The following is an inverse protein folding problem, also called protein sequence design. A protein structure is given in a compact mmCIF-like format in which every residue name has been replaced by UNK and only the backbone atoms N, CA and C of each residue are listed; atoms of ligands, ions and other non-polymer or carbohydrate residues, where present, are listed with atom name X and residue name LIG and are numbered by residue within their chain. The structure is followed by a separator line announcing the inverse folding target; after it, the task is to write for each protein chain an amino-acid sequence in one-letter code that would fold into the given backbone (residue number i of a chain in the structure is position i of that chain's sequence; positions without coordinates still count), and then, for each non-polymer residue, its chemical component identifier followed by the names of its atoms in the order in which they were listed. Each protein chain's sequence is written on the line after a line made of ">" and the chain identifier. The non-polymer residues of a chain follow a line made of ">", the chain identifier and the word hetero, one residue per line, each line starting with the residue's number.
data_IF_774070714871
#
_entry.id   IF_774070714871
#
_cell.length_a   1.000
_cell.length_b   1.000
_cell.length_c   1.000
_cell.angle_alpha   90.00
_cell.angle_beta   90.00
_cell.angle_gamma   90.00
#
_symmetry.space_group_name_H-M   'P 1'
#
loop_
_entity.id
_entity.type
_entity.pdbx_description
1 polymer ?
#
# COMPACT_ATOMS: atom_id res chain seq x y z
N UNK A 1 30.39 86.61 -64.07
CA UNK A 1 32.01 86.45 -64.62
C UNK A 1 32.10 85.05 -64.16
N UNK A 2 31.80 83.83 -65.02
CA UNK A 2 31.80 82.57 -64.47
C UNK A 2 31.54 81.13 -65.39
N UNK A 3 30.97 81.63 -66.69
CA UNK A 3 30.64 80.90 -67.71
C UNK A 3 31.84 80.85 -69.03
N UNK A 4 32.49 81.50 -68.93
CA UNK A 4 33.95 81.43 -69.70
C UNK A 4 35.21 80.51 -68.99
N UNK A 5 35.24 80.01 -68.09
CA UNK A 5 36.15 79.24 -67.56
C UNK A 5 35.73 77.86 -67.94
N UNK A 6 34.46 77.48 -67.75
CA UNK A 6 34.38 76.05 -67.86
C UNK A 6 34.20 75.75 -69.48
N UNK A 7 33.92 76.17 -70.31
CA UNK A 7 33.85 75.85 -72.22
C UNK A 7 35.58 75.79 -72.44
N UNK A 8 36.73 76.69 -71.64
CA UNK A 8 37.77 76.85 -72.10
C UNK A 8 38.57 75.00 -71.58
N UNK A 9 38.39 74.72 -70.49
CA UNK A 9 38.58 73.30 -69.89
C UNK A 9 37.94 72.52 -70.59
N UNK A 10 36.42 71.85 -71.04
CA UNK A 10 36.04 71.47 -71.85
C UNK A 10 36.82 71.52 -73.10
N UNK A 11 37.19 72.89 -73.90
CA UNK A 11 37.56 72.41 -75.49
C UNK A 11 39.41 71.76 -75.45
N UNK A 12 40.21 72.19 -74.42
CA UNK A 12 41.31 72.02 -73.81
C UNK A 12 41.70 70.50 -73.79
N UNK A 13 41.04 69.59 -73.14
CA UNK A 13 40.42 68.39 -73.06
C UNK A 13 40.18 67.54 -74.27
N UNK A 14 39.50 68.23 -75.07
CA UNK A 14 39.02 67.03 -75.95
C UNK A 14 39.91 68.21 -77.86
N UNK A 15 40.61 68.88 -77.26
CA UNK A 15 41.54 68.71 -78.58
C UNK A 15 43.14 68.51 -78.56
N UNK A 16 43.81 67.92 -77.66
CA UNK A 16 44.75 67.05 -77.58
C UNK A 16 44.53 65.61 -77.41
N UNK A 17 43.68 64.75 -77.70
CA UNK A 17 43.14 63.57 -77.74
C UNK A 17 42.91 63.09 -79.25
N UNK A 18 42.93 64.12 -80.41
CA UNK A 18 42.61 64.02 -81.70
C UNK A 18 43.41 63.62 -82.45
N UNK A 19 44.48 63.15 -82.15
CA UNK A 19 45.84 63.19 -82.77
C UNK A 19 46.81 62.21 -82.46
N UNK A 20 46.01 60.68 -81.82
CA UNK A 20 46.93 59.46 -81.99
C UNK A 20 46.02 58.42 -82.41
N UNK A 21 45.38 58.60 -83.53
CA UNK A 21 44.81 58.00 -84.44
C UNK A 21 45.91 57.17 -85.25
N UNK A 22 46.42 55.85 -84.25
CA UNK A 22 47.25 55.01 -85.46
C UNK A 22 46.27 54.69 -85.97
N UNK A 23 46.34 54.02 -87.60
CA UNK A 23 46.02 52.47 -87.99
C UNK A 23 45.98 51.75 -87.82
N UNK A 24 45.21 51.22 -86.76
CA UNK A 24 44.52 50.19 -86.10
C UNK A 24 44.18 49.64 -87.66
N UNK A 25 44.31 48.51 -88.22
CA UNK A 25 43.51 48.16 -89.33
C UNK A 25 42.24 47.92 -88.52
N UNK A 26 40.92 48.30 -89.53
CA UNK A 26 39.83 47.70 -89.02
C UNK A 26 39.52 46.23 -88.83
N UNK A 27 40.43 45.51 -89.72
CA UNK A 27 40.75 43.62 -89.19
C UNK A 27 40.85 43.40 -87.85
N UNK A 28 41.98 44.26 -87.10
CA UNK A 28 42.24 43.57 -85.87
C UNK A 28 41.16 44.32 -84.86
N UNK A 29 40.39 45.55 -85.16
CA UNK A 29 39.26 46.05 -84.15
C UNK A 29 38.30 45.04 -84.11
N UNK A 30 38.03 44.52 -85.33
CA UNK A 30 36.63 43.40 -85.50
C UNK A 30 37.25 42.14 -85.10
N UNK A 31 38.40 41.63 -85.17
CA UNK A 31 39.01 40.30 -84.64
C UNK A 31 38.90 40.12 -83.05
N UNK A 32 39.62 41.53 -81.98
CA UNK A 32 39.03 41.67 -80.82
C UNK A 32 38.26 42.11 -80.45
N UNK A 33 36.80 43.03 -81.19
CA UNK A 33 35.52 42.73 -80.87
C UNK A 33 34.56 41.43 -80.78
N UNK A 34 35.04 40.71 -81.87
CA UNK A 34 34.72 39.09 -81.96
C UNK A 34 35.10 37.99 -81.34
N UNK A 35 36.36 37.99 -81.07
CA UNK A 35 36.92 37.58 -79.55
C UNK A 35 36.09 38.08 -78.06
N UNK A 36 35.84 39.26 -77.77
CA UNK A 36 35.38 39.61 -76.46
C UNK A 36 33.59 39.26 -77.08
N UNK A 37 32.94 39.44 -78.32
CA UNK A 37 31.98 38.10 -78.06
C UNK A 37 31.46 37.45 -77.83
N UNK A 38 32.64 36.60 -78.34
CA UNK A 38 32.49 35.26 -78.10
C UNK A 38 33.18 34.91 -77.01
N UNK A 39 33.92 35.76 -76.28
CA UNK A 39 33.95 35.32 -74.32
C UNK A 39 32.87 35.68 -73.69
N UNK A 40 32.21 37.11 -74.39
CA UNK A 40 30.81 37.58 -73.41
C UNK A 40 29.54 35.97 -73.72
N UNK A 41 29.72 35.79 -75.05
CA UNK A 41 28.49 34.68 -74.88
C UNK A 41 29.43 33.30 -74.07
N UNK A 42 30.49 32.63 -74.01
CA UNK A 42 30.47 31.78 -73.28
C UNK A 42 30.35 32.12 -71.99
N UNK A 43 30.75 33.67 -71.71
CA UNK A 43 30.32 33.74 -69.94
C UNK A 43 28.63 34.02 -69.39
N UNK A 44 28.43 34.64 -70.28
CA UNK A 44 26.74 34.26 -70.62
C UNK A 44 26.02 32.96 -70.70
N UNK A 45 26.76 32.19 -71.34
CA UNK A 45 26.13 30.67 -71.10
C UNK A 45 26.26 30.06 -69.97
N UNK A 46 27.68 29.98 -69.56
CA UNK A 46 27.82 29.84 -68.28
C UNK A 46 27.20 30.43 -66.98
N UNK A 47 26.82 31.25 -67.00
CA UNK A 47 25.91 31.94 -66.09
C UNK A 47 24.49 31.40 -66.33
N UNK A 48 23.88 31.42 -67.54
CA UNK A 48 22.78 30.80 -67.44
C UNK A 48 22.92 29.34 -67.14
N UNK A 49 23.58 28.24 -67.39
CA UNK A 49 23.69 27.27 -66.62
C UNK A 49 23.98 27.31 -65.21
N UNK A 50 24.56 28.13 -64.77
CA UNK A 50 24.96 28.13 -62.79
C UNK A 50 23.32 28.65 -62.46
N UNK A 51 22.35 29.56 -63.12
CA UNK A 51 21.13 30.03 -62.81
C UNK A 51 20.55 29.00 -62.97
N UNK A 52 20.57 28.25 -63.75
CA UNK A 52 19.72 26.76 -64.20
C UNK A 52 19.59 25.72 -63.26
N UNK A 53 20.86 25.50 -62.43
CA UNK A 53 21.39 25.04 -61.74
C UNK A 53 20.95 25.02 -60.39
N UNK A 54 21.17 26.20 -60.07
CA UNK A 54 20.02 26.74 -58.98
C UNK A 54 18.79 26.86 -58.93
N UNK A 55 18.21 27.54 -59.59
CA UNK A 55 16.81 27.01 -60.28
C UNK A 55 16.59 25.67 -59.94
N UNK A 56 17.16 24.38 -60.23
CA UNK A 56 16.93 22.49 -60.28
C UNK A 56 16.87 22.66 -58.86
N UNK A 57 18.30 22.92 -57.99
CA UNK A 57 18.23 22.76 -57.11
C UNK A 57 17.48 23.34 -55.57
N UNK A 58 16.83 24.77 -55.80
CA UNK A 58 16.29 25.12 -55.54
C UNK A 58 14.47 24.79 -55.01
N UNK A 59 14.37 24.01 -56.92
CA UNK A 59 13.35 23.24 -57.25
C UNK A 59 13.25 22.04 -56.14
N UNK A 60 14.32 21.29 -56.22
CA UNK A 60 14.54 20.12 -55.34
C UNK A 60 14.46 20.66 -53.77
N UNK A 61 14.94 21.41 -53.22
CA UNK A 61 14.99 22.30 -51.93
C UNK A 61 13.16 21.77 -51.39
N UNK A 62 12.57 22.46 -52.20
CA UNK A 62 11.04 23.06 -52.14
C UNK A 62 10.33 21.75 -52.54
N UNK A 63 10.46 20.85 -53.22
CA UNK A 63 10.12 19.93 -53.06
C UNK A 63 10.33 18.81 -51.92
N UNK A 64 11.04 18.82 -51.47
CA UNK A 64 12.11 17.95 -50.28
C UNK A 64 11.12 18.41 -49.20
N UNK A 65 11.05 19.82 -48.99
CA UNK A 65 10.18 20.65 -48.06
C UNK A 65 8.62 20.15 -48.06
N UNK A 66 7.85 20.55 -49.21
CA UNK A 66 6.66 20.08 -49.17
C UNK A 66 6.72 18.35 -48.59
N UNK A 67 7.31 17.61 -49.78
CA UNK A 67 7.04 16.09 -49.30
C UNK A 67 7.67 15.82 -47.38
N UNK A 68 8.33 16.31 -46.58
CA UNK A 68 8.81 16.44 -45.30
C UNK A 68 7.52 16.69 -44.63
N UNK A 69 7.11 17.92 -44.98
CA UNK A 69 5.75 18.63 -44.61
C UNK A 69 4.50 18.21 -44.70
N UNK A 70 3.83 17.41 -45.62
CA UNK A 70 3.06 16.39 -46.05
C UNK A 70 3.19 15.12 -45.26
N UNK A 71 4.18 14.47 -45.28
CA UNK A 71 4.81 13.68 -44.18
C UNK A 71 4.36 13.79 -42.80
N UNK A 72 5.08 14.87 -42.19
CA UNK A 72 5.20 15.31 -40.98
C UNK A 72 2.53 15.25 -41.06
N UNK A 73 2.48 15.77 -41.66
CA UNK A 73 1.01 16.21 -41.03
C UNK A 73 0.40 15.11 -41.38
N UNK A 74 0.57 14.15 -42.03
CA UNK A 74 0.25 13.28 -42.31
C UNK A 74 0.13 11.79 -40.77
N UNK A 75 0.98 12.05 -40.89
CA UNK A 75 1.80 11.18 -39.40
C UNK A 75 0.76 11.72 -37.92
N UNK A 76 1.14 13.17 -37.80
CA UNK A 76 0.09 14.14 -36.74
C UNK A 76 -1.40 13.60 -37.08
N UNK A 77 -2.35 13.67 -38.25
CA UNK A 77 -2.91 13.06 -38.25
C UNK A 77 -3.58 11.66 -38.34
N UNK A 78 -2.88 10.98 -38.25
CA UNK A 78 -3.12 9.18 -38.16
C UNK A 78 -2.78 8.98 -37.18
N UNK A 79 -1.99 9.84 -36.00
CA UNK A 79 -1.87 9.62 -34.89
C UNK A 79 -3.16 10.49 -33.59
N UNK A 80 -3.49 11.44 -34.31
CA UNK A 80 -5.12 12.40 -34.09
C UNK A 80 -5.64 11.22 -34.11
N UNK A 81 -6.55 10.64 -35.35
CA UNK A 81 -7.58 9.41 -35.68
C UNK A 81 -7.07 7.97 -35.29
N UNK A 82 -6.11 7.62 -34.39
CA UNK A 82 -5.84 6.47 -33.68
C UNK A 82 -6.24 6.77 -31.80
N UNK A 83 -5.54 8.27 -31.98
CA UNK A 83 -6.29 8.38 -30.36
C UNK A 83 -7.95 8.83 -30.29
N UNK A 84 -8.45 9.14 -31.17
CA UNK A 84 -10.01 8.87 -30.66
C UNK A 84 -10.53 8.18 -31.07
N UNK A 85 -10.43 7.01 -32.01
CA UNK A 85 -10.65 5.54 -32.29
C UNK A 85 -10.59 5.17 -30.94
N UNK A 86 -9.51 5.14 -30.26
CA UNK A 86 -9.01 4.82 -28.86
C UNK A 86 -9.84 4.72 -27.59
N UNK A 87 -10.21 6.23 -27.80
CA UNK A 87 -11.49 6.76 -26.99
C UNK A 87 -12.34 6.98 -27.56
N UNK A 88 -13.03 6.45 -28.25
CA UNK A 88 -14.62 5.91 -28.74
C UNK A 88 -14.68 4.25 -28.52
N UNK A 89 -13.25 3.83 -28.75
CA UNK A 89 -13.75 2.32 -28.03
C UNK A 89 -13.70 2.49 -26.28
N UNK A 90 -13.02 2.81 -25.67
CA UNK A 90 -13.24 2.87 -24.49
C UNK A 90 -14.36 2.98 -24.25
N UNK A 91 -14.94 4.34 -24.43
CA UNK A 91 -16.69 4.94 -24.49
C UNK A 91 -17.55 4.04 -24.91
N UNK A 92 -17.09 3.13 -25.59
CA UNK A 92 -18.37 1.87 -25.78
C UNK A 92 -18.08 1.05 -25.14
N UNK A 93 -17.23 0.91 -24.69
CA UNK A 93 -16.89 -0.50 -23.61
C UNK A 93 -17.59 0.13 -22.20
N UNK A 94 -17.63 1.23 -21.39
CA UNK A 94 -18.13 2.00 -20.38
C UNK A 94 -19.44 2.04 -20.88
N UNK A 95 -19.88 2.37 -21.84
CA UNK A 95 -21.49 2.09 -22.33
C UNK A 95 -21.93 0.90 -22.11
N UNK A 96 -21.13 -0.21 -22.93
CA UNK A 96 -21.79 -1.66 -22.72
C UNK A 96 -21.84 -2.22 -20.95
N UNK A 97 -20.97 -1.39 -20.06
CA UNK A 97 -21.03 -2.10 -18.99
C UNK A 97 -22.32 -1.22 -18.32
N UNK A 98 -22.50 -0.26 -18.63
CA UNK A 98 -24.03 0.32 -18.42
C UNK A 98 -24.76 -0.45 -18.62
N UNK A 99 -24.93 -0.93 -19.76
CA UNK A 99 -25.93 -1.33 -20.15
C UNK A 99 -26.26 -2.35 -19.39
N UNK A 100 -25.07 -2.97 -19.61
CA UNK A 100 -25.04 -4.54 -19.03
C UNK A 100 -25.89 -4.71 -17.56
N UNK A 101 -25.29 -3.59 -16.80
CA UNK A 101 -25.79 -3.22 -15.32
C UNK A 101 -27.67 -2.78 -15.69
N UNK A 102 -28.32 -2.04 -16.45
CA UNK A 102 -29.31 -1.64 -16.60
C UNK A 102 -30.23 -2.34 -17.06
N UNK A 103 -29.75 -3.28 -17.60
CA UNK A 103 -30.45 -4.79 -18.37
C UNK A 103 -30.52 -6.07 -17.22
N UNK A 104 -29.91 -5.82 -16.06
CA UNK A 104 -30.46 -5.79 -14.92
C UNK A 104 -31.41 -5.37 -14.09
N UNK A 105 -32.42 -5.32 -14.10
CA UNK A 105 -33.27 -4.24 -13.67
C UNK A 105 -34.03 -4.99 -12.14
N UNK A 106 -34.08 -6.32 -12.05
CA UNK A 106 -34.21 -6.98 -10.97
C UNK A 106 -32.74 -6.88 -9.92
N UNK A 107 -31.96 -6.77 -10.42
CA UNK A 107 -30.97 -6.91 -9.47
C UNK A 107 -30.77 -5.47 -9.19
N UNK A 108 -30.86 -4.25 -9.64
CA UNK A 108 -30.39 -2.61 -9.50
C UNK A 108 -31.78 -2.55 -8.86
N UNK A 109 -32.99 -2.62 -8.89
CA UNK A 109 -34.33 -2.15 -8.07
C UNK A 109 -34.16 -3.22 -6.42
N UNK A 110 -33.30 -4.74 -6.39
CA UNK A 110 -33.27 -4.92 -5.50
C UNK A 110 -32.10 -4.21 -4.36
N UNK A 111 -31.36 -4.37 -5.28
CA UNK A 111 -29.90 -3.43 -4.55
C UNK A 111 -30.48 -1.96 -3.94
N UNK A 112 -31.23 -1.21 -4.61
CA UNK A 112 -31.77 -0.09 -4.05
C UNK A 112 -32.43 0.30 -2.98
N UNK A 113 -33.61 -1.39 -3.12
CA UNK A 113 -34.35 -1.53 -1.83
C UNK A 113 -33.65 -2.02 -0.43
N UNK A 114 -32.68 -2.44 -1.04
CA UNK A 114 -31.77 -2.95 0.11
C UNK A 114 -31.32 -2.20 1.08
N UNK A 115 -30.76 -1.35 0.66
CA UNK A 115 -30.08 0.52 0.46
C UNK A 115 -30.77 1.33 1.08
N UNK A 116 -32.25 1.33 0.84
CA UNK A 116 -33.01 2.17 1.69
C UNK A 116 -33.23 1.80 2.86
N UNK A 117 -33.78 0.16 2.75
CA UNK A 117 -33.97 -0.50 3.96
C UNK A 117 -33.09 -0.31 4.90
N UNK A 118 -31.48 -0.69 4.95
CA UNK A 118 -30.63 -0.51 5.54
C UNK A 118 -30.68 1.04 6.28
N UNK A 119 -31.11 1.98 5.30
CA UNK A 119 -30.42 3.02 5.66
C UNK A 119 -32.19 3.12 7.00
N UNK A 120 -33.02 2.83 6.54
CA UNK A 120 -33.90 3.16 7.77
C UNK A 120 -34.08 2.19 9.10
N UNK A 121 -33.63 1.13 9.05
CA UNK A 121 -32.72 0.20 9.89
C UNK A 121 -31.66 0.88 11.01
N UNK A 122 -30.78 1.42 10.12
CA UNK A 122 -29.84 2.47 11.61
C UNK A 122 -30.67 3.67 12.03
N UNK A 123 -31.40 3.89 11.11
CA UNK A 123 -32.41 5.12 12.06
C UNK A 123 -33.35 4.62 12.78
N UNK A 124 -33.42 3.64 12.91
CA UNK A 124 -34.72 2.67 13.69
C UNK A 124 -36.09 3.31 12.79
N UNK A 125 -36.35 3.08 12.09
CA UNK A 125 -37.67 3.29 11.21
C UNK A 125 -37.90 2.08 11.32
N UNK A 126 -38.54 0.86 11.98
CA UNK A 126 -38.76 -0.28 11.98
C UNK A 126 -39.52 -0.85 10.85
N UNK A 127 -41.12 -0.06 10.54
CA UNK A 127 -42.16 -0.21 9.33
C UNK A 127 -41.67 0.29 8.02
N UNK A 128 -40.62 0.88 8.02
CA UNK A 128 -40.26 1.15 6.58
C UNK A 128 -39.04 0.43 6.37
N UNK A 129 -38.19 0.03 7.43
CA UNK A 129 -37.09 -1.23 7.02
C UNK A 129 -37.81 -2.48 6.70
N UNK A 130 -38.46 -3.05 7.59
CA UNK A 130 -39.74 -4.29 7.18
C UNK A 130 -40.21 -4.37 5.41
N UNK A 131 -41.14 -3.01 5.32
CA UNK A 131 -41.57 -2.88 4.14
C UNK A 131 -40.93 -3.07 2.56
N UNK A 132 -39.01 -2.39 2.91
CA UNK A 132 -38.47 -2.23 1.77
C UNK A 132 -37.73 -2.96 1.91
N UNK A 133 -37.37 -3.99 3.16
CA UNK A 133 -36.67 -5.34 2.88
C UNK A 133 -37.77 -6.46 2.45
N UNK A 134 -38.78 -6.36 2.73
CA UNK A 134 -39.80 -7.50 2.12
C UNK A 134 -39.73 -7.39 0.32
N UNK A 135 -40.01 -6.22 0.14
CA UNK A 135 -40.35 -5.83 -1.46
C UNK A 135 -39.02 -6.24 -2.01
N UNK A 136 -37.06 -5.99 -1.41
CA UNK A 136 -35.98 -6.78 -1.50
C UNK A 136 -35.71 -8.05 -1.64
N UNK A 137 -36.58 -8.90 -0.80
CA UNK A 137 -37.00 -10.31 -0.56
C UNK A 137 -37.51 -10.77 -1.97
N UNK A 138 -38.72 -10.15 -2.55
CA UNK A 138 -39.62 -10.31 -3.12
C UNK A 138 -38.56 -10.18 -4.96
N UNK A 139 -38.07 -9.08 -4.81
CA UNK A 139 -36.89 -9.06 -6.07
C UNK A 139 -35.85 -9.98 -6.10
N UNK A 140 -35.40 -10.77 -5.23
CA UNK A 140 -33.99 -11.04 -4.69
C UNK A 140 -34.15 -12.27 -3.33
N UNK A 141 -35.10 -13.19 -4.01
CA UNK A 141 -35.32 -13.89 -2.61
C UNK A 141 -33.98 -15.31 -2.37
N UNK A 142 -32.64 -14.27 -2.79
CA UNK A 142 -31.32 -15.69 -2.70
C UNK A 142 -30.85 -14.69 -2.14
N UNK A 143 -30.76 -13.44 -1.82
CA UNK A 143 -29.73 -12.60 -0.91
C UNK A 143 -30.09 -12.90 0.59
N UNK A 144 -29.88 -14.11 1.37
CA UNK A 144 -30.04 -14.46 2.39
C UNK A 144 -29.49 -13.19 3.64
N UNK A 145 -28.81 -12.16 3.64
CA UNK A 145 -28.49 -11.19 4.40
C UNK A 145 -29.66 -10.19 4.85
N UNK A 146 -31.11 -10.38 3.62
CA UNK A 146 -32.38 -9.77 3.77
C UNK A 146 -32.69 -10.05 4.85
N UNK A 147 -33.01 -11.57 5.03
CA UNK A 147 -33.70 -12.59 5.59
C UNK A 147 -33.11 -12.39 7.13
N UNK A 148 -31.81 -12.23 7.66
CA UNK A 148 -31.14 -11.84 8.96
C UNK A 148 -31.64 -11.01 9.30
N UNK A 149 -31.59 -9.62 8.42
CA UNK A 149 -32.35 -8.69 8.73
C UNK A 149 -33.38 -8.17 9.33
N UNK A 150 -34.43 -8.87 8.47
CA UNK A 150 -35.96 -9.44 8.76
C UNK A 150 -36.14 -9.86 10.17
N UNK A 151 -35.61 -11.29 10.14
CA UNK A 151 -35.43 -11.83 11.68
C UNK A 151 -35.06 -11.27 12.63
N UNK A 152 -34.15 -10.22 12.79
CA UNK A 152 -33.84 -9.12 13.49
C UNK A 152 -34.85 -8.80 14.05
N UNK A 153 -35.23 -7.52 13.22
CA UNK A 153 -36.40 -6.87 12.65
C UNK A 153 -37.64 -7.15 13.51
N UNK A 154 -38.07 -8.56 13.29
CA UNK A 154 -39.17 -9.29 13.84
C UNK A 154 -39.10 -9.98 15.07
N UNK A 155 -38.17 -9.91 15.90
CA UNK A 155 -37.30 -10.67 16.58
C UNK A 155 -37.27 -9.37 17.77
N UNK A 156 -36.23 -8.29 17.79
CA UNK A 156 -36.17 -7.33 18.64
C UNK A 156 -36.83 -6.49 18.50
N UNK A 157 -37.87 -5.77 17.44
CA UNK A 157 -38.32 -4.80 17.39
C UNK A 157 -40.09 -4.91 17.30
N UNK A 158 -40.88 -5.81 16.83
CA UNK A 158 -41.94 -6.21 16.58
C UNK A 158 -42.68 -7.61 17.82
N UNK A 159 -41.18 -7.66 18.46
CA UNK A 159 -41.82 -9.13 19.08
C UNK A 159 -42.86 -10.13 18.41
N UNK A 160 -42.48 -10.23 17.53
CA UNK A 160 -42.73 -11.59 16.70
C UNK A 160 -42.00 -12.33 16.40
N UNK A 161 -41.67 -13.82 17.37
CA UNK A 161 -40.91 -14.58 17.65
C UNK A 161 -40.61 -15.48 16.41
N UNK A 162 -42.52 -16.05 16.08
CA UNK A 162 -42.32 -16.93 14.71
C UNK A 162 -42.36 -16.47 13.30
N UNK A 163 -42.29 -14.88 12.76
CA UNK A 163 -41.72 -14.43 11.99
C UNK A 163 -40.63 -14.50 11.71
N UNK A 164 -39.79 -13.83 12.82
CA UNK A 164 -38.21 -14.13 13.01
C UNK A 164 -37.88 -15.47 12.74
N UNK A 165 -38.28 -16.66 13.40
CA UNK A 165 -38.25 -18.12 13.44
C UNK A 165 -37.93 -18.39 11.17
N UNK A 166 -39.01 -17.84 10.99
CA UNK A 166 -39.57 -18.51 9.03
C UNK A 166 -38.44 -17.68 8.86
N UNK A 167 -37.97 -16.58 8.70
CA UNK A 167 -36.84 -15.27 8.30
C UNK A 167 -35.66 -16.30 8.55
N UNK A 168 -35.34 -16.28 9.78
CA UNK A 168 -33.71 -17.30 10.43
C UNK A 168 -33.72 -18.62 9.42
N UNK A 169 -34.24 -19.26 9.71
CA UNK A 169 -34.47 -20.24 8.87
C UNK A 169 -34.37 -20.23 7.46
N UNK A 170 -35.16 -19.20 6.82
CA UNK A 170 -34.74 -19.21 5.51
C UNK A 170 -33.21 -18.61 5.59
N UNK A 171 -32.27 -17.74 6.10
CA UNK A 171 -31.28 -17.40 6.13
C UNK A 171 -30.18 -18.39 6.00
N UNK A 172 -30.50 -18.89 6.95
CA UNK A 172 -29.70 -20.40 7.08
C UNK A 172 -29.52 -21.39 6.01
N UNK A 173 -30.83 -21.38 5.49
CA UNK A 173 -31.33 -22.48 4.11
C UNK A 173 -30.49 -21.63 3.30
N UNK A 174 -30.59 -20.25 2.79
CA UNK A 174 -29.89 -19.99 1.74
C UNK A 174 -28.50 -19.48 1.66
N UNK A 175 -28.03 -19.40 2.91
CA UNK A 175 -26.92 -19.26 2.83
C UNK A 175 -25.52 -20.60 2.90
N UNK A 176 -26.23 -21.27 3.65
CA UNK A 176 -25.26 -22.85 3.65
C UNK A 176 -24.63 -23.10 2.49
N UNK A 177 -24.87 -22.81 0.74
CA UNK A 177 -24.24 -23.86 0.18
C UNK A 177 -22.98 -22.31 -0.59
N UNK A 178 -23.20 -21.44 -0.11
CA UNK A 178 -22.07 -19.90 -0.22
C UNK A 178 -21.64 -20.05 0.99
N UNK A 179 -22.06 -19.66 1.86
CA UNK A 179 -20.84 -19.06 3.39
C UNK A 179 -21.98 -19.99 4.82
N UNK A 180 -21.26 -21.03 5.13
CA UNK A 180 -21.21 -21.96 5.95
C UNK A 180 -21.58 -21.29 6.92
N UNK A 181 -20.25 -20.32 7.15
CA UNK A 181 -20.60 -18.91 8.53
C UNK A 181 -21.92 -18.18 8.64
N UNK A 182 -22.36 -17.54 7.65
CA UNK A 182 -23.72 -16.63 7.72
C UNK A 182 -24.41 -17.75 7.77
N UNK A 183 -24.62 -19.02 7.45
CA UNK A 183 -25.93 -20.28 7.75
C UNK A 183 -25.58 -20.40 9.59
N UNK A 184 -24.47 -20.66 10.22
CA UNK A 184 -23.86 -21.10 11.14
C UNK A 184 -24.26 -19.92 12.19
N UNK A 185 -24.49 -18.44 11.84
CA UNK A 185 -24.59 -17.67 12.76
C UNK A 185 -26.90 -17.01 12.54
N UNK A 186 -26.94 -17.29 11.65
CA UNK A 186 -28.65 -17.30 11.30
C UNK A 186 -29.39 -18.96 12.25
N UNK A 187 -28.56 -19.83 12.20
CA UNK A 187 -29.08 -21.20 13.56
C UNK A 187 -28.61 -20.21 14.74
N UNK A 188 -27.75 -20.30 15.18
CA UNK A 188 -27.48 -19.06 16.43
C UNK A 188 -28.36 -17.92 16.53
N UNK A 189 -28.90 -17.25 15.90
CA UNK A 189 -30.27 -16.68 16.21
C UNK A 189 -31.93 -17.28 15.90
N UNK A 190 -31.66 -18.52 15.74
CA UNK A 190 -32.37 -19.50 15.81
C UNK A 190 -32.84 -19.82 17.44
N UNK A 191 -31.41 -20.37 17.56
CA UNK A 191 -31.53 -21.04 18.91
C UNK A 191 -32.04 -20.13 20.20
N UNK A 192 -31.11 -18.48 19.93
CA UNK A 192 -31.38 -17.40 21.05
C UNK A 192 -33.09 -17.20 20.97
N UNK A 193 -34.02 -17.67 20.11
CA UNK A 193 -35.37 -17.03 19.91
C UNK A 193 -35.81 -18.33 20.35
N UNK A 194 -35.37 -19.62 19.97
CA UNK A 194 -36.05 -20.86 21.03
C UNK A 194 -35.54 -20.69 22.83
N UNK A 195 -34.29 -20.04 22.47
CA UNK A 195 -34.67 -20.47 24.32
C UNK A 195 -35.53 -19.17 24.73
N UNK A 196 -35.29 -18.52 24.21
CA UNK A 196 -36.35 -17.03 24.45
C UNK A 196 -37.78 -17.42 25.15
N UNK A 197 -37.90 -18.14 24.19
CA UNK A 197 -39.17 -19.20 24.51
C UNK A 197 -38.96 -20.42 24.82
N UNK A 198 -37.76 -20.59 26.00
CA UNK A 198 -37.72 -21.99 26.67
C UNK A 198 -38.16 -23.17 26.06
N UNK A 199 -38.01 -22.70 24.60
CA UNK A 199 -37.54 -24.28 23.65
C UNK A 199 -36.45 -24.98 23.93
N UNK A 200 -36.12 -25.36 24.94
CA UNK A 200 -34.80 -25.85 24.58
C UNK A 200 -34.28 -27.12 24.01
N UNK A 201 -35.39 -27.97 23.95
CA UNK A 201 -35.01 -28.55 22.67
C UNK A 201 -34.57 -28.37 21.23
N UNK A 202 -35.58 -27.26 21.14
CA UNK A 202 -35.40 -26.77 19.76
C UNK A 202 -33.78 -25.89 19.56
N UNK A 203 -34.16 -25.22 20.72
CA UNK A 203 -32.34 -24.03 20.77
C UNK A 203 -31.50 -25.38 20.76
N UNK A 204 -31.27 -26.25 21.52
CA UNK A 204 -30.23 -27.18 21.45
C UNK A 204 -29.73 -27.61 19.93
N UNK A 205 -31.00 -28.44 19.20
CA UNK A 205 -30.93 -29.04 17.72
C UNK A 205 -30.30 -27.25 16.95
N UNK A 206 -30.90 -26.47 17.22
CA UNK A 206 -29.87 -25.67 16.06
C UNK A 206 -28.94 -24.92 16.33
N UNK A 207 -27.96 -25.06 17.54
CA UNK A 207 -27.04 -24.77 17.79
C UNK A 207 -26.14 -26.34 17.27
N UNK A 208 -26.21 -27.00 17.37
CA UNK A 208 -25.61 -28.44 16.93
C UNK A 208 -25.70 -28.09 15.39
N UNK A 209 -26.58 -27.71 14.37
CA UNK A 209 -27.15 -27.63 13.15
C UNK A 209 -25.37 -26.21 12.92
N UNK A 210 -25.28 -25.37 13.60
CA UNK A 210 -24.54 -24.39 13.27
C UNK A 210 -23.17 -24.80 14.01
N UNK A 211 -22.90 -26.10 15.07
CA UNK A 211 -21.93 -26.69 15.43
C UNK A 211 -21.30 -27.45 14.10
N UNK A 212 -21.90 -28.31 13.58
CA UNK A 212 -21.89 -28.99 12.02
C UNK A 212 -21.30 -28.41 10.91
N UNK A 213 -21.88 -27.21 10.76
CA UNK A 213 -21.26 -26.23 9.62
C UNK A 213 -20.00 -25.33 10.42
N UNK A 214 -19.58 -24.98 11.57
CA UNK A 214 -18.76 -23.75 12.19
C UNK A 214 -17.82 -24.71 12.98
N UNK A 215 -17.34 -25.68 13.46
CA UNK A 215 -16.83 -26.38 14.85
C UNK A 215 -16.13 -25.72 15.65
N UNK A 216 -14.91 -25.05 14.79
CA UNK A 216 -14.21 -24.16 15.53
C UNK A 216 -14.41 -22.70 15.69
N UNK A 217 -15.36 -22.54 15.60
CA UNK A 217 -16.04 -20.84 15.81
C UNK A 217 -16.48 -20.42 17.64
N UNK A 218 -15.53 -19.54 18.29
CA UNK A 218 -15.92 -19.62 19.47
C UNK A 218 -17.37 -19.39 19.63
N UNK A 219 -17.62 -18.48 19.36
CA UNK A 219 -19.23 -17.68 19.86
C UNK A 219 -20.20 -19.38 19.22
N UNK A 220 -19.75 -19.98 18.12
CA UNK A 220 -20.73 -21.04 17.93
C UNK A 220 -20.56 -22.38 19.36
N UNK A 221 -19.25 -22.56 19.89
CA UNK A 221 -19.19 -23.48 20.89
C UNK A 221 -19.25 -22.80 22.35
N UNK A 222 -19.08 -21.60 22.44
CA UNK A 222 -19.83 -21.06 23.07
C UNK A 222 -21.51 -20.99 23.83
N UNK A 223 -21.99 -20.34 22.62
CA UNK A 223 -23.73 -20.17 22.22
C UNK A 223 -24.42 -21.92 22.50
N UNK A 224 -23.61 -23.15 22.43
CA UNK A 224 -23.87 -24.55 21.86
C UNK A 224 -23.71 -24.64 23.62
N UNK A 225 -22.50 -24.61 24.02
CA UNK A 225 -22.46 -24.81 25.59
C UNK A 225 -23.19 -24.02 26.64
N UNK A 226 -24.07 -22.83 26.43
CA UNK A 226 -24.95 -22.45 27.14
C UNK A 226 -26.53 -22.68 26.65
N UNK A 227 -26.75 -23.68 25.01
CA UNK A 227 -28.00 -24.12 25.07
C UNK A 227 -27.81 -25.80 25.71
N UNK A 228 -26.51 -26.41 25.59
CA UNK A 228 -26.34 -27.88 26.28
C UNK A 228 -26.21 -27.90 27.55
N UNK A 229 -25.98 -26.69 28.63
CA UNK A 229 -26.22 -26.67 29.59
C UNK A 229 -27.93 -26.39 30.18
N UNK A 230 -28.95 -26.00 29.35
CA UNK A 230 -30.21 -25.62 29.70
C UNK A 230 -30.98 -27.28 29.01
N UNK A 231 -30.22 -27.51 28.34
CA UNK A 231 -30.97 -28.74 27.90
C UNK A 231 -30.20 -30.08 28.86
N UNK A 232 -29.68 -29.68 30.18
CA UNK A 232 -29.16 -30.92 31.10
C UNK A 232 -28.35 -31.79 30.27
N UNK A 233 -27.22 -31.42 29.56
CA UNK A 233 -25.74 -32.14 28.96
C UNK A 233 -24.50 -31.66 29.70
N UNK A 234 -24.84 -31.55 30.97
CA UNK A 234 -23.20 -30.89 31.67
C UNK A 234 -22.18 -30.77 31.32
N UNK A 235 -21.86 -32.51 30.89
CA UNK A 235 -20.52 -32.83 30.37
C UNK A 235 -20.29 -31.99 29.19
N UNK A 236 -20.78 -32.03 28.19
CA UNK A 236 -21.11 -31.78 26.81
C UNK A 236 -21.00 -30.22 27.03
N UNK A 237 -21.92 -29.42 27.76
CA UNK A 237 -21.20 -28.07 27.84
C UNK A 237 -20.23 -27.57 28.44
N UNK A 238 -19.71 -28.38 29.56
CA UNK A 238 -18.44 -27.47 29.87
C UNK A 238 -17.42 -28.21 28.92
N UNK A 239 -17.61 -29.17 28.49
CA UNK A 239 -16.52 -29.49 27.36
C UNK A 239 -16.55 -28.64 26.09
N UNK A 240 -17.19 -27.91 25.64
CA UNK A 240 -17.48 -26.79 24.67
C UNK A 240 -17.20 -25.38 25.00
N UNK A 241 -17.65 -25.19 26.67
CA UNK A 241 -17.34 -24.28 27.22
C UNK A 241 -15.59 -23.99 27.14
N UNK A 242 -14.78 -25.05 27.56
CA UNK A 242 -12.93 -25.13 27.70
C UNK A 242 -12.84 -24.58 26.45
N UNK A 243 -13.56 -25.43 25.17
CA UNK A 243 -12.46 -24.91 24.01
C UNK A 243 -12.68 -23.77 23.93
N UNK A 244 -14.27 -23.34 23.54
CA UNK A 244 -14.75 -21.81 23.35
C UNK A 244 -13.68 -20.90 24.57
N UNK A 245 -13.60 -20.81 25.73
CA UNK A 245 -12.56 -20.09 26.43
C UNK A 245 -11.01 -20.07 26.08
N UNK A 246 -10.41 -21.18 25.62
CA UNK A 246 -9.04 -21.77 24.93
C UNK A 246 -8.94 -20.75 23.84
N UNK A 247 -10.05 -21.07 23.00
CA UNK A 247 -9.73 -19.59 21.85
C UNK A 247 -10.43 -18.07 21.67
N UNK A 248 -10.84 -17.89 22.84
CA UNK A 248 -11.20 -16.47 23.41
C UNK A 248 -11.64 -16.38 25.33
N UNK A 249 -10.25 -15.92 25.39
CA UNK A 249 -10.61 -15.78 26.97
C UNK A 249 -11.61 -14.97 27.48
N UNK A 250 -11.67 -13.86 26.72
CA UNK A 250 -13.14 -13.00 27.06
C UNK A 250 -14.18 -13.62 27.27
N UNK A 251 -14.29 -14.98 26.89
CA UNK A 251 -15.69 -16.14 27.31
C UNK A 251 -16.03 -16.52 28.94
N UNK A 252 -14.42 -16.08 29.35
CA UNK A 252 -14.75 -16.87 30.63
C UNK A 252 -15.33 -16.04 31.46
N UNK A 253 -14.87 -14.58 31.16
CA UNK A 253 -15.79 -13.28 32.03
C UNK A 253 -17.03 -13.35 31.62
N UNK A 254 -18.01 -13.75 30.12
CA UNK A 254 -19.27 -13.83 30.16
C UNK A 254 -19.84 -14.92 30.51
N UNK A 255 -19.40 -15.99 30.95
CA UNK A 255 -19.43 -17.31 31.04
C UNK A 255 -20.13 -17.68 32.62
N UNK A 256 -18.67 -16.27 33.56
CA UNK A 256 -18.87 -16.03 34.62
C UNK A 256 -20.05 -15.62 35.48
N UNK A 257 -20.52 -14.45 34.22
CA UNK A 257 -21.93 -13.63 34.79
C UNK A 257 -23.09 -14.15 34.12
N UNK A 258 -23.12 -14.97 33.22
CA UNK A 258 -24.29 -15.63 32.43
C UNK A 258 -25.41 -16.57 33.04
N UNK A 259 -26.52 -15.76 33.28
CA UNK A 259 -27.35 -16.53 34.32
C UNK A 259 -28.11 -17.74 33.50
N UNK A 260 -27.65 -17.97 32.34
CA UNK A 260 -28.23 -19.24 31.56
C UNK A 260 -27.03 -21.04 32.50
N UNK A 261 -25.85 -20.05 33.06
CA UNK A 261 -24.83 -20.78 34.00
C UNK A 261 -25.10 -21.20 35.41
N UNK A 262 -26.23 -20.46 35.80
CA UNK A 262 -26.61 -20.84 36.86
C UNK A 262 -26.67 -22.34 37.78
N UNK A 263 -27.37 -23.19 37.41
CA UNK A 263 -26.95 -24.48 37.27
C UNK A 263 -25.96 -25.22 37.26
N UNK A 264 -25.07 -24.14 36.81
CA UNK A 264 -24.16 -25.54 36.55
C UNK A 264 -22.52 -24.03 36.84
N UNK A 265 -22.94 -23.19 37.74
CA UNK A 265 -21.89 -21.90 38.36
C UNK A 265 -21.18 -22.26 38.83
N UNK A 266 -21.07 -23.40 40.02
CA UNK A 266 -19.97 -24.22 40.51
C UNK A 266 -18.95 -25.11 39.44
N UNK A 267 -19.41 -25.80 38.71
CA UNK A 267 -18.52 -26.38 37.71
C UNK A 267 -18.13 -25.78 36.59
N UNK A 268 -18.74 -24.30 36.44
CA UNK A 268 -18.18 -23.48 35.73
C UNK A 268 -17.26 -22.53 36.19
N UNK A 269 -17.00 -22.48 37.44
CA UNK A 269 -16.06 -21.84 38.10
C UNK A 269 -15.34 -22.64 38.09
N UNK A 270 -15.16 -23.50 38.74
CA UNK A 270 -13.80 -24.26 39.12
C UNK A 270 -13.03 -24.61 37.28
N UNK A 271 -14.00 -24.72 36.29
CA UNK A 271 -13.03 -24.55 35.22
C UNK A 271 -12.31 -23.93 34.46
N UNK A 272 -13.05 -22.30 34.90
CA UNK A 272 -12.13 -21.17 35.10
C UNK A 272 -11.36 -20.96 35.64
N UNK A 273 -11.26 -21.24 36.68
CA UNK A 273 -9.86 -21.16 38.11
C UNK A 273 -9.37 -22.41 37.44
N UNK A 274 -9.39 -23.13 36.92
CA UNK A 274 -8.06 -24.14 36.30
C UNK A 274 -7.64 -23.54 35.29
N UNK A 275 -8.75 -23.02 34.22
CA UNK A 275 -7.97 -22.49 33.02
C UNK A 275 -6.85 -20.98 33.59
N UNK A 276 -7.67 -20.57 34.63
CA UNK A 276 -6.67 -19.29 34.71
C UNK A 276 -5.10 -20.03 35.34
N UNK A 277 -5.17 -21.35 36.56
CA UNK A 277 -3.98 -21.26 36.86
C UNK A 277 -3.14 -21.96 35.94
N UNK A 278 -3.72 -22.67 34.74
CA UNK A 278 -2.91 -22.86 33.77
C UNK A 278 -2.11 -21.89 33.18
N UNK A 279 -3.00 -20.78 32.56
CA UNK A 279 -2.22 -19.58 32.31
C UNK A 279 -1.48 -19.18 32.17
N UNK A 280 -1.48 -19.16 34.00
CA UNK A 280 -0.64 -18.22 35.16
C UNK A 280 0.54 -19.07 34.77
N UNK A 281 0.82 -20.43 35.18
CA UNK A 281 1.66 -21.40 34.88
C UNK A 281 2.56 -21.02 34.16
N UNK A 282 1.88 -21.27 32.61
CA UNK A 282 2.48 -20.88 31.25
C UNK A 282 3.00 -19.46 31.12
N UNK A 283 2.72 -18.17 31.60
CA UNK A 283 2.85 -17.10 31.86
C UNK A 283 4.19 -17.40 32.45
N UNK A 284 4.79 -18.03 33.52
CA UNK A 284 5.48 -17.76 34.33
C UNK A 284 6.82 -18.90 33.96
N UNK A 285 6.31 -19.93 33.52
CA UNK A 285 7.13 -20.94 32.57
C UNK A 285 8.24 -19.71 31.41
N UNK A 286 6.95 -18.76 31.12
CA UNK A 286 7.44 -18.31 29.78
C UNK A 286 8.55 -17.06 30.37
N UNK A 287 8.33 -16.49 31.55
CA UNK A 287 8.94 -15.10 31.95
C UNK A 287 10.26 -15.98 32.32
N UNK A 288 10.10 -17.06 32.92
CA UNK A 288 11.20 -18.14 33.56
C UNK A 288 12.22 -18.21 32.21
N UNK A 289 11.70 -18.59 31.11
CA UNK A 289 12.53 -19.00 29.83
C UNK A 289 13.74 -17.62 29.30
N UNK A 290 12.08 -16.85 29.48
CA UNK A 290 13.19 -15.17 28.59
C UNK A 290 14.04 -14.86 29.52
N UNK A 291 14.03 -14.89 31.60
CA UNK A 291 15.07 -14.44 31.62
C UNK A 291 16.53 -15.23 31.79
N UNK A 292 15.71 -16.68 31.90
CA UNK A 292 17.51 -17.91 31.03
C UNK A 292 17.65 -17.02 29.75
N UNK A 293 17.31 -16.82 29.18
CA UNK A 293 18.24 -16.42 27.97
C UNK A 293 18.57 -14.66 27.49
N UNK A 294 17.92 -13.81 28.41
CA UNK A 294 17.84 -12.43 28.63
C UNK A 294 19.67 -12.13 29.61
N UNK A 295 19.74 -13.30 30.55
CA UNK A 295 20.82 -12.71 31.54
C UNK A 295 21.73 -13.12 31.30
N UNK A 296 22.68 -14.28 30.38
CA UNK A 296 23.41 -14.27 29.86
C UNK A 296 23.69 -12.87 28.48
N UNK A 297 22.40 -12.93 27.99
CA UNK A 297 22.90 -11.40 26.98
C UNK A 297 23.07 -10.24 27.68
N UNK A 298 22.73 -9.94 29.12
CA UNK A 298 22.85 -8.83 29.89
C UNK A 298 24.32 -8.83 30.45
N UNK A 299 24.88 -10.28 31.11
CA UNK A 299 26.25 -9.83 31.25
C UNK A 299 27.20 -9.76 30.15
N UNK A 300 27.09 -10.39 29.16
CA UNK A 300 27.47 -10.17 27.62
C UNK A 300 27.60 -9.03 27.77
N UNK A 301 26.50 -7.86 27.37
CA UNK A 301 26.90 -6.38 27.11
C UNK A 301 26.86 -5.73 28.17
N UNK A 302 27.20 -5.92 29.41
CA UNK A 302 27.89 -5.00 30.38
C UNK A 302 28.98 -5.63 30.30
N UNK A 303 29.55 -6.74 30.05
CA UNK A 303 31.19 -7.04 29.84
C UNK A 303 31.52 -6.64 28.66
N UNK A 304 30.73 -6.19 27.36
CA UNK A 304 30.95 -5.54 26.50
C UNK A 304 31.44 -4.36 26.21
N UNK A 305 30.41 -3.51 26.78
CA UNK A 305 30.68 -1.69 27.61
C UNK A 305 31.72 -1.83 28.32
N UNK A 306 32.12 -2.34 29.33
CA UNK A 306 33.32 -2.80 30.04
C UNK A 306 34.81 -2.78 29.73
N UNK A 307 34.73 -3.50 28.42
CA UNK A 307 36.00 -3.63 27.46
C UNK A 307 35.92 -2.36 26.55
N UNK A 308 35.07 -1.78 25.89
CA UNK A 308 34.90 -0.77 25.42
C UNK A 308 35.02 1.00 26.42
N UNK A 309 34.96 0.70 27.50
CA UNK A 309 34.96 1.95 28.27
C UNK A 309 36.68 1.40 28.13
N UNK A 310 37.24 0.67 28.61
CA UNK A 310 39.06 0.41 28.56
C UNK A 310 39.57 0.88 27.51
N UNK A 311 39.23 0.46 26.48
CA UNK A 311 39.52 0.44 25.15
C UNK A 311 39.98 2.34 24.22
N UNK A 312 38.55 3.19 25.12
CA UNK A 312 38.40 4.32 25.34
C UNK A 312 39.47 5.12 25.84
N UNK A 313 39.80 4.23 27.20
CA UNK A 313 40.73 4.88 28.14
C UNK A 313 42.27 4.91 27.62
N UNK A 314 42.17 4.02 26.56
CA UNK A 314 43.46 3.06 26.16
C UNK A 314 43.52 4.30 24.73
N UNK A 315 42.65 4.53 23.91
CA UNK A 315 42.79 5.55 23.32
C UNK A 315 43.08 6.72 23.58
N UNK A 316 42.56 7.14 24.76
CA UNK A 316 42.33 8.57 25.33
C UNK A 316 44.02 8.81 25.80
N UNK A 317 44.30 7.60 26.56
CA UNK A 317 46.05 7.83 26.67
C UNK A 317 46.76 7.83 25.57
N UNK A 318 46.85 7.24 24.53
CA UNK A 318 47.52 6.71 23.60
C UNK A 318 47.48 8.53 22.45
N UNK A 319 46.72 9.22 22.74
CA UNK A 319 46.35 10.46 22.40
C UNK A 319 46.49 11.74 23.16
N UNK A 320 46.90 11.42 24.36
CA UNK A 320 48.11 12.37 25.28
C UNK A 320 49.00 12.76 24.88
N UNK A 321 49.11 14.69 24.50
CA UNK A 321 50.74 15.15 23.97
C UNK A 321 51.73 15.02 24.77
N UNK A 322 52.40 13.62 24.31
CA UNK A 322 53.78 12.82 24.92
C UNK A 322 54.04 11.69 25.38
N UNK A 323 53.24 10.93 24.39
CA UNK A 323 53.01 9.50 24.57
C UNK A 323 53.45 8.75 23.36
N UNK A 324 55.35 8.85 23.70
CA UNK A 324 55.79 8.52 22.38
C UNK A 324 55.68 7.26 21.78
N UNK A 325 56.04 6.84 20.10
CA UNK A 325 55.57 6.15 19.18
C UNK A 325 56.27 4.87 19.35
N UNK A 326 56.43 4.42 20.29
CA UNK A 326 57.69 3.24 20.42
C UNK A 326 56.59 1.72 20.68
N UNK A 327 55.32 1.40 20.52
CA UNK A 327 54.51 0.09 20.87
C UNK A 327 53.42 0.31 19.99
N UNK A 328 52.54 0.03 19.15
CA UNK A 328 51.53 0.18 18.57
C UNK A 328 51.46 -1.04 17.29
N UNK A 329 52.07 -2.49 17.06
CA UNK A 329 51.58 -3.79 15.81
C UNK A 329 51.15 -4.06 16.83
N UNK A 330 50.94 -4.18 18.19
CA UNK A 330 50.26 -5.62 18.41
C UNK A 330 48.31 -5.39 18.84
N UNK A 331 47.86 -4.03 18.54
CA UNK A 331 46.56 -3.75 18.89
C UNK A 331 45.61 -3.86 17.71
N UNK A 332 46.60 -3.27 16.56
CA UNK A 332 45.45 -3.62 15.07
C UNK A 332 44.75 -4.70 14.67
N UNK A 333 45.46 -6.17 15.01
CA UNK A 333 45.51 -7.31 14.72
C UNK A 333 43.92 -7.89 15.24
N UNK A 334 43.43 -7.64 16.63
CA UNK A 334 42.42 -7.87 17.41
C UNK A 334 41.41 -7.56 17.67
N UNK A 335 41.02 -6.32 16.76
CA UNK A 335 39.65 -5.64 16.09
C UNK A 335 38.96 -6.04 15.34
N UNK A 336 39.30 -6.38 13.92
CA UNK A 336 38.53 -6.70 13.26
C UNK A 336 37.53 -8.45 13.79
N UNK A 337 37.84 -9.04 14.33
CA UNK A 337 38.12 -10.05 14.79
C UNK A 337 36.40 -10.10 15.86
N UNK A 338 37.24 -9.22 16.58
CA UNK A 338 35.70 -8.38 17.84
C UNK A 338 34.72 -7.73 16.95
N UNK A 339 34.87 -7.38 16.36
CA UNK A 339 34.04 -6.35 15.53
C UNK A 339 33.22 -7.71 14.57
N UNK A 340 33.83 -8.62 14.67
CA UNK A 340 33.17 -9.88 13.31
C UNK A 340 32.38 -10.60 14.05
N UNK A 341 32.37 -11.01 15.91
CA UNK A 341 32.23 -11.90 16.75
C UNK A 341 30.80 -10.83 17.12
N UNK A 342 30.98 -9.51 17.44
CA UNK A 342 29.64 -8.64 17.69
C UNK A 342 28.81 -8.75 16.52
N UNK A 343 29.05 -8.45 15.54
CA UNK A 343 28.25 -8.67 14.39
C UNK A 343 26.89 -9.71 14.34
N UNK A 344 27.35 -10.95 14.25
CA UNK A 344 27.45 -12.10 14.16
C UNK A 344 25.99 -12.34 15.09
N UNK A 345 26.47 -12.05 16.94
CA UNK A 345 25.60 -12.24 17.69
C UNK A 345 24.15 -10.90 18.00
N UNK A 346 24.67 -10.13 16.71
CA UNK A 346 23.47 -8.91 16.76
C UNK A 346 23.03 -9.67 15.40
N UNK A 347 22.95 -10.24 14.69
CA UNK A 347 22.07 -10.95 13.72
C UNK A 347 21.67 -11.94 14.21
N UNK A 348 21.98 -12.75 14.72
CA UNK A 348 20.97 -14.06 15.90
C UNK A 348 20.64 -13.44 17.07
N UNK A 349 20.79 -12.73 17.71
CA UNK A 349 19.67 -11.66 18.71
C UNK A 349 18.24 -11.38 17.51
N UNK A 350 18.88 -10.23 16.00
CA UNK A 350 17.84 -9.94 15.84
C UNK A 350 17.22 -10.82 14.91
N UNK A 351 17.65 -12.58 14.73
CA UNK A 351 16.42 -13.41 13.89
C UNK A 351 15.94 -13.91 15.56
N UNK A 352 16.62 -14.27 16.51
CA UNK A 352 16.05 -14.74 17.59
C UNK A 352 14.62 -13.86 17.98
N UNK A 353 14.70 -12.21 18.14
CA UNK A 353 13.38 -11.40 18.67
C UNK A 353 12.71 -11.34 16.75
N UNK A 354 13.08 -11.75 15.89
CA UNK A 354 12.19 -12.02 14.94
C UNK A 354 11.37 -13.47 14.76
N UNK A 355 11.90 -14.76 15.59
CA UNK A 355 11.37 -15.70 16.02
C UNK A 355 10.55 -15.69 16.96
N UNK A 356 10.80 -15.33 18.07
CA UNK A 356 10.12 -14.99 19.25
C UNK A 356 9.75 -13.77 19.78
N UNK A 357 8.22 -13.76 19.05
CA UNK A 357 6.88 -12.86 20.23
C UNK A 357 7.17 -11.57 20.44
N UNK A 358 7.92 -10.60 19.98
CA UNK A 358 7.94 -9.29 19.21
C UNK A 358 6.54 -8.73 19.34
N UNK A 359 6.01 -9.17 18.16
CA UNK A 359 4.44 -9.15 17.57
C UNK A 359 3.28 -9.52 18.08
N UNK A 360 3.92 -10.70 18.95
CA UNK A 360 3.02 -11.47 19.93
C UNK A 360 2.79 -11.41 21.26
N UNK A 361 3.99 -10.98 22.12
CA UNK A 361 3.89 -10.21 23.17
C UNK A 361 3.23 -8.70 23.32
N UNK A 362 3.76 -7.88 21.90
CA UNK A 362 2.92 -6.54 22.14
C UNK A 362 2.10 -6.78 22.05
N UNK A 363 1.39 -7.57 21.26
CA UNK A 363 -0.21 -7.75 21.07
C UNK A 363 -1.21 -8.71 22.32
N UNK A 364 -0.34 -9.44 22.98
CA UNK A 364 -0.79 -10.23 23.99
C UNK A 364 -0.89 -8.86 25.03
N UNK A 365 0.15 -7.79 25.23
CA UNK A 365 0.39 -6.85 26.11
C UNK A 365 -0.57 -5.63 26.21
N UNK A 366 -1.42 -5.31 24.97
CA UNK A 366 -2.12 -4.55 24.37
C UNK A 366 -3.90 -5.12 24.78
N UNK A 367 -3.86 -6.37 24.36
CA UNK A 367 -5.10 -7.36 24.81
C UNK A 367 -5.58 -7.26 26.73
N UNK A 368 -4.37 -7.35 27.43
CA UNK A 368 -3.98 -7.69 28.74
C UNK A 368 -4.13 -6.20 29.52
N UNK A 369 -5.61 -5.92 30.32
CA UNK A 369 -5.30 -4.82 31.00
C UNK A 369 -5.01 -5.02 32.10
N UNK A 370 -4.58 -6.54 32.69
CA UNK A 370 -4.08 -7.14 34.01
C UNK A 370 -2.45 -7.47 34.03
N UNK A 371 -1.59 -7.24 33.37
CA UNK A 371 0.01 -6.95 33.53
C UNK A 371 0.49 -6.29 34.51
N UNK A 372 1.18 -6.64 35.80
CA UNK A 372 1.67 -6.43 36.90
C UNK A 372 2.22 -5.53 35.81
N UNK A 373 2.16 -3.59 36.64
CA UNK A 373 3.05 -2.58 36.24
C UNK A 373 4.21 -2.95 36.24
N UNK A 374 5.39 -3.57 37.54
CA UNK A 374 6.36 -3.53 37.51
C UNK A 374 7.18 -4.58 36.43
N UNK A 375 6.70 -5.37 35.76
CA UNK A 375 7.12 -5.84 34.71
C UNK A 375 7.32 -5.06 33.19
N UNK A 376 6.12 -4.25 32.81
CA UNK A 376 6.01 -3.48 31.83
C UNK A 376 6.77 -2.57 31.95
N UNK A 377 7.39 -1.94 33.26
CA UNK A 377 8.20 -0.66 33.74
C UNK A 377 9.37 -1.58 33.68
N UNK A 378 10.03 -2.61 33.56
CA UNK A 378 11.37 -2.83 33.43
C UNK A 378 11.58 -3.19 31.85
N UNK A 379 10.55 -3.82 31.61
CA UNK A 379 10.64 -4.04 29.94
C UNK A 379 10.93 -2.65 28.72
N UNK A 380 10.36 -2.02 29.34
CA UNK A 380 10.40 -0.76 28.27
C UNK A 380 11.34 0.14 28.78
N UNK A 381 11.53 0.71 30.38
CA UNK A 381 12.85 1.15 30.53
C UNK A 381 13.96 0.80 29.84
N UNK A 382 14.53 -0.90 30.19
CA UNK A 382 15.48 -1.73 29.61
C UNK A 382 15.72 -0.90 28.07
N UNK A 383 14.38 -1.22 27.42
CA UNK A 383 14.21 -0.36 26.03
C UNK A 383 14.74 0.35 25.21
N UNK A 384 14.21 1.31 26.35
CA UNK A 384 14.51 2.99 26.12
C UNK A 384 16.08 2.95 26.07
N UNK A 385 16.39 2.62 27.48
CA UNK A 385 18.17 2.38 27.68
C UNK A 385 18.96 1.92 26.39
N UNK A 386 18.45 1.01 25.90
CA UNK A 386 19.38 0.38 25.07
C UNK A 386 19.01 1.35 23.71
N UNK A 387 18.14 1.57 23.31
CA UNK A 387 17.71 2.53 21.67
C UNK A 387 18.16 3.66 22.15
N UNK A 388 18.15 4.37 23.18
CA UNK A 388 18.82 5.99 23.33
C UNK A 388 20.47 5.87 23.69
N UNK A 389 21.01 4.93 24.21
CA UNK A 389 22.71 4.31 23.54
C UNK A 389 22.80 4.37 22.64
N UNK A 390 21.99 3.51 21.66
CA UNK A 390 21.79 3.42 20.29
C UNK A 390 21.82 4.22 18.98
N UNK A 391 20.95 5.42 19.84
CA UNK A 391 21.22 6.60 18.69
C UNK A 391 21.70 7.33 18.90
N UNK A 392 22.64 7.93 20.45
CA UNK A 392 23.64 8.43 20.52
C UNK A 392 24.89 8.10 20.24
N UNK A 393 25.22 6.76 20.03
CA UNK A 393 25.87 5.59 19.39
C UNK A 393 26.24 6.16 17.56
N UNK A 394 25.22 6.00 17.26
CA UNK A 394 24.78 6.56 15.75
C UNK A 394 24.95 7.92 15.41
N UNK A 395 24.82 9.65 16.12
CA UNK A 395 25.03 10.63 16.09
C UNK A 395 26.69 10.54 16.61
N UNK A 396 27.05 10.25 17.50
CA UNK A 396 29.21 10.80 17.73
C UNK A 396 29.47 9.59 16.56
N UNK A 397 29.51 8.74 15.95
CA UNK A 397 29.79 7.72 14.75
C UNK A 397 29.87 9.03 13.24
N UNK A 398 28.71 9.80 13.64
CA UNK A 398 28.40 10.38 12.34
C UNK A 398 28.91 12.00 12.71
N UNK A 399 28.84 12.47 13.40
CA UNK A 399 29.98 13.37 13.71
C UNK A 399 31.11 13.16 13.65
N UNK A 400 31.63 12.42 14.18
CA UNK A 400 33.38 11.67 13.34
C UNK A 400 33.38 11.48 11.94
N UNK A 401 32.59 11.21 11.26
CA UNK A 401 32.82 10.57 9.73
C UNK A 401 32.74 11.84 9.41
N UNK A 402 31.93 12.89 9.56
CA UNK A 402 31.64 14.26 8.72
C UNK A 402 32.03 15.28 9.93
N UNK A 403 33.30 15.35 10.12
CA UNK A 403 33.43 16.56 11.23
C UNK A 403 33.64 18.14 10.66
N UNK A 404 32.18 19.01 10.63
CA UNK A 404 31.76 20.14 10.44
C UNK A 404 33.42 21.07 9.67
N UNK A 405 33.17 21.41 8.57
CA UNK A 405 34.70 22.39 8.54
C UNK A 405 35.12 23.04 9.08
N UNK A 406 36.97 23.15 9.48
CA UNK A 406 37.50 23.82 10.46
C UNK A 406 37.18 25.41 9.76
N UNK A 407 36.62 26.26 10.71
CA UNK A 407 36.67 27.66 10.12
C UNK A 407 38.62 28.14 10.52
N UNK A 408 38.28 28.45 9.31
CA UNK A 408 39.83 28.61 8.74
C UNK A 408 40.11 30.02 9.63
N UNK A 409 40.62 30.55 10.54
CA UNK A 409 41.19 31.73 11.13
C UNK A 409 42.33 32.49 10.41
#
# INVERSE_FOLDING_TARGET
>A
MGYDLAYATYRSRYRSSSAAVTHVSADRVIAETRELQAQALVQAGAHAERLHSAQLEAAETIREAIEQSAWAICAELNWGFARLCGQLQQQNQELRKIVELLERPLETAAREMKRRAEVAYGNQWTDEAIRDFEKCRDLNYQDFSIYLYLGNLYFFDKQQPEEALKNYHAAARYSNPHSPEFAARALLHVSLVERCAENYHAAYAATQGALALMPGLPSVQYEHAVNACLFQKSSEALRFLESAIHADAALAVKANSDRDFAQMSGPVGSLIDTLRDEAKRKALENVERAERLCYPLANFWQQSCLKRSRLKDVHDALYQPGFCAARLPEVDQSLPDLMGSISMKISELRELCLRNTYLECRAAARKSQGFPLLVRIKVTSWFKVAQDACISLIADKRHRLNPPPSKEV
#
